data_IF_597915675798
#
_entry.id   IF_597915675798
#
_cell.length_a   1.000
_cell.length_b   1.000
_cell.length_c   1.000
_cell.angle_alpha   90.00
_cell.angle_beta   90.00
_cell.angle_gamma   90.00
#
_symmetry.space_group_name_H-M   'P 1'
#
loop_
_entity.id
_entity.type
_entity.pdbx_description
1 polymer ?
#
# COMPACT_ATOMS: atom_id res chain seq x y z
N UNK A 1 -8.95 -30.05 20.58
CA UNK A 1 -8.53 -28.89 20.58
C UNK A 1 -8.17 -27.41 21.59
N UNK A 2 -8.05 -28.59 22.86
CA UNK A 2 -7.57 -27.73 23.73
C UNK A 2 -6.06 -27.53 23.88
N UNK A 3 -5.48 -28.63 23.68
CA UNK A 3 -3.97 -28.81 23.22
C UNK A 3 -3.10 -27.91 22.03
N UNK A 4 -3.82 -27.64 21.11
CA UNK A 4 -3.54 -26.88 19.83
C UNK A 4 -3.41 -25.31 20.54
N UNK A 5 -3.81 -24.52 21.39
CA UNK A 5 -4.22 -22.99 21.68
C UNK A 5 -3.18 -23.09 23.17
N UNK A 6 -2.74 -24.07 23.78
CA UNK A 6 -1.38 -24.28 24.70
C UNK A 6 -0.10 -23.63 23.98
N UNK A 7 -0.15 -24.59 22.64
CA UNK A 7 1.29 -24.30 22.11
C UNK A 7 1.30 -22.46 21.28
N UNK A 8 0.43 -22.01 20.78
CA UNK A 8 0.85 -20.52 20.20
C UNK A 8 0.86 -20.07 21.29
N UNK A 9 0.45 -20.07 22.59
CA UNK A 9 0.71 -19.34 22.96
C UNK A 9 2.18 -19.06 23.61
N UNK A 10 2.90 -20.80 23.84
CA UNK A 10 4.03 -20.48 24.32
C UNK A 10 5.06 -19.90 23.41
N UNK A 11 5.06 -19.78 21.79
CA UNK A 11 5.57 -18.90 21.06
C UNK A 11 5.72 -17.58 21.13
N UNK A 12 4.58 -17.13 21.27
CA UNK A 12 4.72 -15.81 21.78
C UNK A 12 5.49 -14.92 22.22
N UNK A 13 5.52 -15.66 23.56
CA UNK A 13 6.23 -15.45 25.02
C UNK A 13 7.73 -15.80 24.81
N UNK A 14 8.32 -16.57 23.61
CA UNK A 14 9.83 -16.21 23.76
C UNK A 14 10.41 -15.83 22.83
N UNK A 15 9.57 -15.27 22.09
CA UNK A 15 9.75 -14.44 20.55
C UNK A 15 10.21 -12.91 21.29
N UNK A 16 8.99 -12.47 22.07
CA UNK A 16 9.45 -11.40 22.71
C UNK A 16 11.01 -10.90 23.78
N UNK A 17 10.88 -12.40 24.21
CA UNK A 17 12.24 -12.69 25.49
C UNK A 17 13.51 -12.15 24.99
N UNK A 18 14.01 -12.69 23.35
CA UNK A 18 15.09 -12.61 23.07
C UNK A 18 15.25 -10.84 21.99
N UNK A 19 14.73 -10.02 21.98
CA UNK A 19 14.88 -8.81 21.73
C UNK A 19 15.80 -7.66 22.25
N UNK A 20 15.73 -8.44 23.82
CA UNK A 20 16.10 -7.37 24.97
C UNK A 20 17.38 -7.38 25.44
N UNK A 21 18.72 -8.17 24.65
CA UNK A 21 19.85 -8.09 24.59
C UNK A 21 20.78 -7.36 23.63
N UNK A 22 20.70 -5.88 23.69
CA UNK A 22 21.10 -5.36 23.48
C UNK A 22 22.10 -4.82 24.67
N UNK A 23 22.93 -4.60 25.26
CA UNK A 23 23.89 -4.68 25.98
C UNK A 23 24.00 -3.21 26.37
N UNK A 24 23.12 -2.52 27.66
CA UNK A 24 23.52 -0.94 27.63
C UNK A 24 25.00 -0.94 28.87
N UNK A 25 25.59 -0.33 28.39
CA UNK A 25 26.58 -0.12 29.52
C UNK A 25 26.26 0.02 30.86
N UNK A 26 26.70 -0.91 31.63
CA UNK A 26 25.75 -0.86 33.31
C UNK A 26 26.95 0.11 34.08
N UNK A 27 26.65 1.74 34.24
CA UNK A 27 27.53 2.33 35.07
C UNK A 27 26.81 2.51 36.32
N UNK A 28 27.01 1.82 37.23
CA UNK A 28 26.91 1.75 38.67
C UNK A 28 26.89 2.99 39.15
N UNK A 29 25.47 3.83 39.51
CA UNK A 29 25.19 5.29 39.77
C UNK A 29 23.74 5.17 40.24
N UNK A 30 23.39 5.98 41.62
CA UNK A 30 21.85 6.49 41.45
C UNK A 30 21.83 7.79 40.39
N UNK A 31 21.81 7.86 39.04
CA UNK A 31 21.43 8.35 38.34
C UNK A 31 19.91 8.42 37.71
N UNK A 32 19.12 9.18 38.55
CA UNK A 32 17.96 9.53 37.79
C UNK A 32 17.12 10.58 36.94
N UNK A 33 17.74 9.00 35.51
CA UNK A 33 18.01 9.81 34.55
C UNK A 33 16.25 9.73 33.30
N UNK A 34 15.42 9.89 34.11
CA UNK A 34 14.02 10.43 33.55
C UNK A 34 14.56 10.65 32.05
N UNK A 35 14.87 11.19 31.16
CA UNK A 35 15.10 11.35 30.05
C UNK A 35 13.44 12.17 29.82
N UNK A 36 13.57 13.94 29.68
CA UNK A 36 12.44 14.60 29.11
C UNK A 36 11.95 14.55 28.35
N UNK A 37 10.66 14.15 27.39
CA UNK A 37 9.75 14.46 26.00
C UNK A 37 11.30 15.24 24.99
N UNK A 38 11.37 16.28 25.55
CA UNK A 38 12.20 17.31 24.91
C UNK A 38 13.52 17.11 24.39
N UNK A 39 14.20 15.60 25.19
CA UNK A 39 15.47 15.34 25.12
C UNK A 39 15.45 13.92 24.19
N UNK A 40 13.99 13.80 24.08
CA UNK A 40 13.94 12.54 22.94
C UNK A 40 13.93 13.10 21.46
N UNK A 41 13.60 14.16 21.23
CA UNK A 41 12.97 14.21 19.97
C UNK A 41 14.38 14.72 19.07
N UNK A 42 15.18 14.44 18.39
CA UNK A 42 15.75 15.00 17.67
C UNK A 42 15.59 16.75 17.49
N UNK A 43 15.95 17.45 18.18
CA UNK A 43 16.18 18.99 17.54
C UNK A 43 17.06 19.42 16.05
N UNK A 44 17.78 18.19 15.87
CA UNK A 44 18.37 18.34 14.38
C UNK A 44 17.43 17.67 13.37
N UNK A 45 17.02 18.65 12.62
CA UNK A 45 16.92 18.04 10.88
C UNK A 45 16.94 16.79 10.99
N UNK A 46 16.44 15.60 10.32
CA UNK A 46 16.66 14.41 9.88
C UNK A 46 17.25 14.34 8.80
N UNK A 47 18.84 14.26 8.12
CA UNK A 47 19.14 14.32 7.19
C UNK A 47 18.44 13.29 5.96
N UNK A 48 18.15 13.84 4.83
CA UNK A 48 17.57 13.18 3.90
C UNK A 48 17.94 11.91 3.73
N UNK A 49 17.53 10.80 3.08
CA UNK A 49 17.90 9.56 3.26
C UNK A 49 18.86 9.02 2.07
N UNK A 50 20.28 8.82 1.91
CA UNK A 50 20.84 8.58 1.06
C UNK A 50 20.12 8.07 0.06
N UNK A 51 20.38 8.10 -1.45
CA UNK A 51 20.15 7.16 -2.36
C UNK A 51 19.83 5.53 -2.27
N UNK A 52 21.38 5.15 -1.50
CA UNK A 52 21.29 3.74 -1.08
C UNK A 52 20.22 3.37 -0.23
N UNK A 53 20.32 4.43 1.32
CA UNK A 53 19.01 3.95 1.81
C UNK A 53 17.91 4.21 1.61
N UNK A 54 17.16 4.51 0.47
CA UNK A 54 16.31 5.15 -0.21
C UNK A 54 15.54 3.31 -1.46
N UNK A 55 17.23 2.89 -1.67
CA UNK A 55 16.71 1.53 -2.36
C UNK A 55 16.87 0.49 -1.80
N UNK A 56 17.62 0.86 -0.33
CA UNK A 56 17.36 -0.69 0.69
C UNK A 56 15.78 -0.15 1.12
N UNK A 57 15.64 0.45 1.18
CA UNK A 57 13.67 0.89 2.29
C UNK A 57 12.75 0.31 1.43
N UNK A 58 12.93 0.98 -0.07
CA UNK A 58 12.00 0.42 -1.37
C UNK A 58 12.02 -1.23 -1.55
N UNK A 59 13.11 -1.72 -1.35
CA UNK A 59 13.35 -3.44 -1.64
C UNK A 59 12.58 -3.78 -0.14
N UNK A 60 12.77 -2.98 0.91
CA UNK A 60 12.10 -3.57 2.08
C UNK A 60 10.40 -3.91 2.08
N UNK A 61 9.82 -2.07 1.69
CA UNK A 61 8.67 -1.81 1.20
C UNK A 61 8.01 -2.85 0.07
N UNK A 62 8.72 -3.64 -0.73
CA UNK A 62 8.31 -3.97 -1.49
C UNK A 62 8.29 -5.67 -1.21
N UNK A 63 9.13 -6.30 -0.66
CA UNK A 63 9.18 -7.21 0.13
C UNK A 63 7.90 -7.65 1.48
N UNK A 64 7.61 -6.80 2.15
CA UNK A 64 6.96 -6.29 3.27
C UNK A 64 5.23 -6.06 2.88
N UNK A 65 5.05 -6.14 1.41
CA UNK A 65 4.01 -5.60 0.85
C UNK A 65 3.66 -5.06 0.09
N UNK A 66 4.70 -4.09 -0.57
CA UNK A 66 4.50 -3.49 -1.77
C UNK A 66 3.90 -4.42 -3.03
N UNK A 67 4.87 -5.16 -3.16
CA UNK A 67 4.53 -6.02 -4.12
C UNK A 67 3.37 -6.37 -4.13
N UNK A 68 2.79 -7.22 -3.31
CA UNK A 68 1.28 -8.16 -3.25
C UNK A 68 0.33 -6.61 -3.51
N UNK A 69 0.70 -5.37 -2.78
CA UNK A 69 -0.46 -4.46 -2.91
C UNK A 69 -0.04 -3.99 -4.30
N UNK A 70 0.61 -3.72 -4.62
CA UNK A 70 0.70 -3.24 -6.52
C UNK A 70 -0.17 -3.99 -7.35
N UNK A 71 0.25 -5.30 -7.40
CA UNK A 71 0.07 -6.77 -7.89
C UNK A 71 -1.71 -6.84 -7.72
N UNK A 72 -2.22 -6.46 -6.76
CA UNK A 72 -3.73 -6.78 -6.41
C UNK A 72 -4.51 -5.28 -6.80
N UNK A 73 -3.56 -4.16 -6.52
CA UNK A 73 -4.57 -3.19 -7.32
C UNK A 73 -4.22 -3.14 -8.67
N UNK A 74 -3.42 -3.44 -9.49
CA UNK A 74 -3.09 -3.77 -10.77
C UNK A 74 -4.44 -5.33 -11.46
N UNK A 75 -4.52 -6.27 -10.59
CA UNK A 75 -5.13 -6.93 -11.06
C UNK A 75 -7.09 -6.77 -10.75
N UNK A 76 -7.26 -5.86 -9.78
CA UNK A 76 -8.54 -5.46 -9.35
C UNK A 76 -8.67 -4.30 -10.39
N UNK A 77 -8.18 -3.68 -11.27
CA UNK A 77 -8.02 -2.51 -12.81
C UNK A 77 -8.34 -3.04 -13.75
N UNK A 78 -7.15 -4.52 -13.89
CA UNK A 78 -7.53 -5.60 -15.09
C UNK A 78 -8.98 -5.84 -14.83
N UNK A 79 -9.41 -6.39 -14.13
CA UNK A 79 -10.69 -6.96 -14.00
C UNK A 79 -11.65 -6.26 -14.47
N UNK A 80 -12.09 -4.91 -13.62
CA UNK A 80 -12.90 -3.80 -14.36
C UNK A 80 -12.35 -3.71 -16.14
N UNK A 81 -11.45 -3.56 -16.80
CA UNK A 81 -11.27 -3.34 -17.73
C UNK A 81 -11.75 -4.54 -18.59
N UNK A 82 -11.53 -5.79 -18.42
CA UNK A 82 -11.79 -7.03 -18.50
C UNK A 82 -13.18 -7.04 -18.85
N UNK A 83 -14.20 -7.22 -17.34
CA UNK A 83 -15.38 -6.96 -17.72
C UNK A 83 -16.46 -5.94 -18.72
N UNK A 84 -15.51 -4.44 -18.50
CA UNK A 84 -15.84 -3.93 -20.01
C UNK A 84 -15.59 -4.28 -21.21
N UNK A 85 -15.46 -5.35 -21.48
CA UNK A 85 -15.25 -6.58 -22.77
C UNK A 85 -16.40 -7.05 -23.28
N UNK A 86 -17.60 -7.23 -21.83
CA UNK A 86 -19.05 -7.73 -22.40
C UNK A 86 -19.76 -6.99 -22.93
N UNK A 87 -20.42 -7.04 -24.12
CA UNK A 87 -21.40 -5.72 -24.55
C UNK A 87 -22.21 -5.56 -23.14
N UNK A 88 -22.78 -6.51 -22.91
CA UNK A 88 -23.75 -6.81 -21.50
C UNK A 88 -23.03 -5.54 -20.14
N UNK A 89 -21.74 -5.06 -20.23
CA UNK A 89 -21.50 -4.39 -19.34
C UNK A 89 -21.94 -3.20 -19.19
N UNK A 90 -22.39 -2.35 -20.75
CA UNK A 90 -23.23 -0.94 -20.49
C UNK A 90 -24.59 -1.13 -20.70
N UNK A 91 -25.14 -2.28 -20.89
CA UNK A 91 -26.77 -2.55 -21.21
C UNK A 91 -27.56 -3.27 -19.90
N UNK A 92 -26.67 -4.12 -19.22
CA UNK A 92 -27.21 -4.95 -18.12
C UNK A 92 -26.77 -4.10 -16.86
N UNK A 93 -27.73 -3.78 -16.40
CA UNK A 93 -27.45 -3.59 -14.59
C UNK A 93 -27.06 -4.54 -14.23
N UNK A 94 -27.84 -5.50 -13.94
CA UNK A 94 -27.44 -6.68 -13.40
C UNK A 94 -25.98 -7.84 -13.32
N UNK A 95 -25.88 -7.83 -14.59
CA UNK A 95 -24.28 -7.65 -15.16
C UNK A 95 -23.25 -6.68 -14.46
N UNK A 96 -23.34 -5.14 -14.36
CA UNK A 96 -22.58 -4.40 -13.64
C UNK A 96 -22.46 -4.59 -12.20
N UNK A 97 -23.69 -5.32 -11.66
CA UNK A 97 -23.66 -4.69 -9.98
C UNK A 97 -23.42 -6.59 -9.80
N UNK A 98 -22.64 -7.68 -10.40
CA UNK A 98 -22.04 -8.88 -10.42
C UNK A 98 -21.09 -8.87 -10.69
N UNK A 99 -20.57 -8.07 -11.46
CA UNK A 99 -19.22 -8.49 -12.15
C UNK A 99 -18.23 -7.48 -12.15
N UNK A 100 -18.80 -5.63 -11.85
CA UNK A 100 -17.95 -4.59 -12.13
C UNK A 100 -18.38 -4.21 -10.73
N UNK A 101 -19.18 -3.79 -9.96
CA UNK A 101 -19.35 -3.13 -8.68
C UNK A 101 -18.34 -4.02 -7.25
N UNK A 102 -18.50 -5.30 -7.20
CA UNK A 102 -17.05 -6.03 -6.55
C UNK A 102 -15.73 -5.42 -6.77
N UNK A 103 -15.47 -5.02 -7.97
CA UNK A 103 -14.36 -4.06 -8.50
C UNK A 103 -13.88 -3.00 -7.98
N UNK A 104 -15.37 -2.09 -8.63
CA UNK A 104 -15.09 -0.90 -7.92
C UNK A 104 -15.00 -0.62 -6.41
N UNK A 105 -15.95 -1.09 -5.51
CA UNK A 105 -15.13 -0.97 -3.93
C UNK A 105 -14.03 -1.81 -3.69
N UNK A 106 -13.21 -2.80 -4.10
CA UNK A 106 -12.10 -3.15 -3.91
C UNK A 106 -10.91 -2.02 -3.93
N UNK A 107 -11.49 -1.52 -5.77
CA UNK A 107 -10.22 0.18 -5.60
C UNK A 107 -10.22 1.13 -4.84
N UNK A 108 -12.08 1.26 -4.38
CA UNK A 108 -11.99 2.29 -3.26
C UNK A 108 -11.34 1.87 -1.87
N UNK A 109 -11.27 0.54 -1.75
CA UNK A 109 -10.73 0.38 -0.47
C UNK A 109 -8.87 0.42 -0.60
N UNK A 110 -8.65 -0.06 -1.58
CA UNK A 110 -6.92 -0.85 -1.64
C UNK A 110 -6.67 1.01 -1.89
N UNK A 111 -7.55 1.79 -2.21
CA UNK A 111 -6.28 2.90 -2.95
C UNK A 111 -6.17 3.98 -1.33
N UNK A 112 -7.24 3.91 -0.63
CA UNK A 112 -7.18 4.23 1.17
C UNK A 112 -6.54 3.39 1.77
N UNK A 113 -6.44 2.36 1.85
CA UNK A 113 -5.45 1.86 2.78
C UNK A 113 -3.98 1.46 2.18
N UNK A 114 -4.10 1.61 1.00
CA UNK A 114 -2.48 1.75 0.00
C UNK A 114 -1.83 3.47 0.92
N UNK A 115 -2.77 4.48 0.98
CA UNK A 115 -1.98 5.73 1.03
C UNK A 115 -1.68 6.06 2.59
N UNK A 116 -2.82 4.89 3.41
CA UNK A 116 -2.70 5.20 4.93
C UNK A 116 -1.63 4.29 5.31
N UNK A 117 -1.24 3.40 4.61
CA UNK A 117 -0.61 1.91 5.70
C UNK A 117 0.53 1.71 4.31
N UNK A 118 1.15 2.04 3.47
CA UNK A 118 2.19 1.87 2.50
C UNK A 118 2.67 3.14 1.58
N UNK A 119 3.32 4.12 1.89
CA UNK A 119 3.61 5.27 2.01
C UNK A 119 5.40 4.92 1.15
N UNK A 120 5.09 4.61 -0.42
CA UNK A 120 6.45 4.59 -0.93
C UNK A 120 7.59 5.33 -0.56
N UNK A 121 8.57 4.58 0.09
CA UNK A 121 9.74 5.44 0.75
C UNK A 121 10.61 6.52 0.09
N UNK A 122 10.89 6.23 -1.41
CA UNK A 122 11.35 7.71 -2.41
C UNK A 122 10.02 8.78 -2.32
N UNK A 123 10.14 10.34 -1.72
CA UNK A 123 9.48 11.24 -1.89
C UNK A 123 8.58 11.48 -3.01
N UNK A 124 9.29 11.29 -4.54
CA UNK A 124 9.43 12.20 -5.47
C UNK A 124 8.70 11.05 -6.32
N UNK A 125 8.70 9.61 -6.08
CA UNK A 125 7.80 8.60 -6.69
C UNK A 125 6.23 8.26 -5.27
N UNK A 126 6.66 8.50 -4.06
CA UNK A 126 5.54 8.63 -3.32
C UNK A 126 4.48 9.99 -3.78
N UNK A 127 5.04 10.94 -4.28
CA UNK A 127 4.06 11.71 -4.58
C UNK A 127 3.83 11.34 -6.26
N UNK A 128 3.99 10.55 -7.37
CA UNK A 128 3.88 10.05 -8.27
C UNK A 128 2.60 9.05 -7.96
N UNK A 129 2.83 8.13 -6.96
CA UNK A 129 2.12 6.81 -6.60
C UNK A 129 0.62 7.59 -5.56
N UNK A 130 0.89 8.83 -5.25
CA UNK A 130 -0.47 8.96 -4.51
C UNK A 130 -1.84 9.71 -5.54
N UNK A 131 -1.22 10.01 -6.84
CA UNK A 131 -2.00 10.52 -8.28
C UNK A 131 -3.55 9.15 -8.29
N UNK A 132 -2.65 8.21 -8.82
CA UNK A 132 -3.31 6.64 -8.79
C UNK A 132 -3.93 6.32 -7.97
N UNK A 133 -3.59 6.36 -6.88
CA UNK A 133 -4.55 5.91 -5.60
C UNK A 133 -5.83 7.14 -5.04
N UNK A 134 -5.18 8.31 -5.32
CA UNK A 134 -6.55 9.42 -5.48
C UNK A 134 -7.51 8.95 -6.70
N UNK A 135 -7.23 8.68 -7.79
CA UNK A 135 -7.89 8.97 -9.26
C UNK A 135 -8.80 7.19 -8.61
N UNK A 136 -7.93 6.23 -8.44
CA UNK A 136 -8.98 5.05 -8.14
C UNK A 136 -9.76 5.25 -6.43
N UNK A 137 -9.35 5.84 -6.20
CA UNK A 137 -10.59 5.79 -4.62
C UNK A 137 -11.77 6.46 -5.12
N UNK A 138 -11.37 8.11 -5.83
CA UNK A 138 -12.62 8.61 -6.74
C UNK A 138 -12.98 8.03 -7.28
N UNK A 139 -12.42 7.06 -8.92
CA UNK A 139 -13.47 6.57 -9.69
C UNK A 139 -14.18 4.96 -9.50
N UNK A 140 -13.75 4.66 -7.58
CA UNK A 140 -14.32 3.47 -7.30
C UNK A 140 -15.99 3.85 -6.13
N UNK A 141 -15.81 5.19 -6.23
CA UNK A 141 -16.32 5.51 -5.17
C UNK A 141 -17.87 5.75 -6.62
N UNK A 142 -17.30 6.63 -7.88
CA UNK A 142 -18.22 7.16 -8.66
C UNK A 142 -18.98 5.64 -9.77
N UNK A 143 -17.71 5.07 -9.70
CA UNK A 143 -18.51 3.79 -10.19
C UNK A 143 -19.65 2.85 -9.49
N UNK A 144 -19.30 2.80 -8.02
CA UNK A 144 -20.42 2.25 -7.23
C UNK A 144 -21.86 2.81 -7.49
N UNK A 145 -21.32 4.27 -7.16
CA UNK A 145 -22.50 5.07 -7.08
C UNK A 145 -23.20 4.89 -8.50
N UNK A 146 -22.38 4.65 -9.83
CA UNK A 146 -23.25 4.74 -11.02
C UNK A 146 -24.08 3.70 -11.12
N UNK A 147 -23.58 2.50 -10.56
CA UNK A 147 -24.07 1.30 -10.64
C UNK A 147 -25.58 1.59 -9.81
N UNK A 148 -25.55 1.85 -8.81
CA UNK A 148 -26.40 1.86 -7.74
C UNK A 148 -27.74 3.07 -7.83
N UNK A 149 -27.57 3.68 -8.81
CA UNK A 149 -28.37 4.68 -9.38
C UNK A 149 -29.42 4.73 -10.38
N UNK A 150 -28.19 3.91 -11.24
CA UNK A 150 -28.29 3.92 -12.89
C UNK A 150 -27.78 5.05 -13.60
N UNK A 151 -26.64 5.28 -13.36
CA UNK A 151 -26.38 7.03 -13.81
C UNK A 151 -25.53 6.48 -14.67
N UNK A 152 -25.90 6.29 -15.90
CA UNK A 152 -24.89 5.89 -16.87
C UNK A 152 -23.53 6.79 -17.65
N UNK A 153 -23.64 8.34 -17.31
CA UNK A 153 -22.84 9.24 -17.86
C UNK A 153 -21.88 9.18 -16.56
N UNK A 154 -21.73 9.17 -15.21
CA UNK A 154 -21.47 8.56 -13.76
C UNK A 154 -20.40 7.33 -14.09
N UNK A 155 -20.81 6.39 -14.50
CA UNK A 155 -20.71 4.98 -14.79
C UNK A 155 -19.61 5.44 -15.99
N UNK A 156 -19.69 5.74 -17.27
CA UNK A 156 -18.90 5.77 -18.49
C UNK A 156 -17.53 7.19 -17.67
N UNK A 157 -17.41 8.02 -16.89
CA UNK A 157 -16.68 8.41 -16.55
C UNK A 157 -16.05 7.86 -15.30
N UNK A 158 -16.22 6.96 -14.42
CA UNK A 158 -15.58 5.98 -13.95
C UNK A 158 -14.71 5.06 -14.56
N UNK A 159 -15.47 4.48 -15.78
CA UNK A 159 -14.79 3.58 -16.29
C UNK A 159 -13.37 3.77 -17.43
N UNK A 160 -13.77 5.19 -17.93
CA UNK A 160 -11.90 6.15 -18.30
C UNK A 160 -11.42 6.47 -17.51
N UNK A 161 -11.27 6.65 -16.28
CA UNK A 161 -10.61 6.85 -15.09
C UNK A 161 -9.90 5.22 -14.88
N UNK A 162 -10.27 4.61 -15.08
CA UNK A 162 -9.96 3.22 -14.70
C UNK A 162 -8.68 2.80 -15.94
N UNK A 163 -9.40 3.01 -16.75
CA UNK A 163 -8.45 3.38 -18.00
C UNK A 163 -7.32 3.82 -18.31
N UNK A 164 -7.74 5.19 -17.82
CA UNK A 164 -6.20 5.90 -17.90
C UNK A 164 -5.46 5.40 -16.51
N UNK A 165 -6.06 5.10 -15.94
CA UNK A 165 -5.01 4.18 -14.60
C UNK A 165 -4.24 3.06 -14.60
N UNK A 166 -4.90 1.89 -15.70
CA UNK A 166 -4.21 0.75 -16.43
C UNK A 166 -3.48 1.40 -17.40
N UNK A 167 -3.93 2.58 -18.14
CA UNK A 167 -2.31 3.13 -18.82
C UNK A 167 -1.10 3.68 -18.09
N UNK A 168 -1.10 4.49 -17.07
CA UNK A 168 -0.05 5.07 -16.26
C UNK A 168 0.15 4.20 -15.37
N UNK A 169 -0.48 3.96 -14.93
CA UNK A 169 0.30 2.75 -13.59
C UNK A 169 1.78 1.69 -13.77
N UNK A 170 1.53 1.34 -14.85
CA UNK A 170 2.70 0.43 -15.33
C UNK A 170 4.17 1.14 -15.09
N UNK A 171 4.42 1.98 -15.85
CA UNK A 171 5.64 2.71 -15.43
C UNK A 171 6.17 2.97 -14.44
N UNK A 172 5.12 3.70 -13.74
CA UNK A 172 5.68 3.93 -12.12
C UNK A 172 5.62 2.72 -11.48
N UNK A 173 5.41 1.51 -11.63
CA UNK A 173 5.42 0.41 -10.87
C UNK A 173 7.16 -0.21 -11.63
N UNK A 174 7.46 0.00 -12.44
CA UNK A 174 8.83 -0.37 -13.00
C UNK A 174 9.59 0.63 -12.29
N UNK A 175 9.20 2.17 -12.34
CA UNK A 175 10.12 2.92 -11.41
C UNK A 175 10.21 2.63 -10.07
N UNK A 176 9.20 2.39 -9.21
CA UNK A 176 9.32 1.40 -8.03
C UNK A 176 10.66 0.11 -8.30
N UNK A 177 10.60 -0.55 -8.91
CA UNK A 177 10.97 -1.96 -8.97
C UNK A 177 13.04 -1.39 -9.56
N UNK A 178 12.90 -0.39 -10.36
CA UNK A 178 14.06 -0.20 -10.80
C UNK A 178 14.70 1.03 -8.94
N UNK A 179 14.30 1.19 -8.37
CA UNK A 179 14.58 2.11 -7.23
C UNK A 179 15.14 0.82 -6.24
N UNK A 180 14.56 0.13 -6.31
CA UNK A 180 14.68 -1.50 -5.17
C UNK A 180 15.67 -2.33 -5.83
N UNK A 181 16.68 -2.45 -7.38
CA UNK A 181 16.83 -3.29 -7.80
C UNK A 181 18.47 -2.10 -7.46
N UNK A 182 18.65 -1.36 -7.69
CA UNK A 182 19.79 0.19 -7.54
C UNK A 182 20.33 -0.76 -6.35
N UNK A 183 19.77 -1.44 -4.87
CA UNK A 183 20.66 -1.59 -3.88
C UNK A 183 21.25 -3.15 -4.24
N UNK A 184 21.14 -3.49 -5.34
CA UNK A 184 21.53 -4.65 -5.31
C UNK A 184 23.20 -4.78 -6.21
N UNK A 185 23.05 -4.15 -6.79
CA UNK A 185 24.10 -3.97 -8.20
C UNK A 185 25.46 -3.21 -7.40
N UNK A 186 25.59 -3.35 -6.23
CA UNK A 186 26.98 -3.04 -4.96
C UNK A 186 27.90 -3.97 -4.76
N UNK A 187 28.98 -3.98 -4.78
CA UNK A 187 29.43 -5.38 -4.13
C UNK A 187 29.68 -5.02 -3.06
#
# INVERSE_FOLDING_TARGET
MALQRLWVGAVCLTAVALTAAVSLPSGGGPAQTSLTKDQLIPTAAIPTASPQVLAAQTDAWLRLGGAHLTAHFTAEVLAVITALQDKSALTDRGFATTRIRPHCVALEHLAADAAAYFPVPNPLTQQRWTKPQTRSKHAGVDCRRAITDGKFTLFAKAMRTFLNIGETTPALLDTIKSEAASAESRP
#
